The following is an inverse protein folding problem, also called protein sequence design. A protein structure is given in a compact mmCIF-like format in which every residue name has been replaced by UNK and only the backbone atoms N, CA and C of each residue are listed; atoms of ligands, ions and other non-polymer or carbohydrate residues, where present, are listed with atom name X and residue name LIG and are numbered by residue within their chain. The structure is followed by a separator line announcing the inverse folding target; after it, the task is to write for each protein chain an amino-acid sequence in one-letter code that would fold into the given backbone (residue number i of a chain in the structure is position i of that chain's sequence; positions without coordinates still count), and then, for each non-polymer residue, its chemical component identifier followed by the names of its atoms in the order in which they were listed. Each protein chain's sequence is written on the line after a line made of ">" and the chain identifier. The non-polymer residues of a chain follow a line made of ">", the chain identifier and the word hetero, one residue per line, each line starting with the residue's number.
data_IF_901196214664
#
_entry.id   IF_901196214664
#
_cell.length_a   1.000
_cell.length_b   1.000
_cell.length_c   1.000
_cell.angle_alpha   90.00
_cell.angle_beta   90.00
_cell.angle_gamma   90.00
#
_symmetry.space_group_name_H-M   'P 1'
#
loop_
_entity.id
_entity.type
_entity.pdbx_description
1 polymer ?
#
# COMPACT_ATOMS: atom_id res chain seq x y z
N UNK A 1 0.70 -5.20 -23.37
CA UNK A 1 0.66 -4.62 -22.03
C UNK A 1 1.54 -3.17 -21.69
N UNK A 2 0.68 -1.75 -21.32
CA UNK A 2 1.27 -1.09 -21.02
C UNK A 2 2.40 -1.05 -19.62
N UNK A 3 3.25 0.12 -19.97
CA UNK A 3 3.88 -0.17 -18.81
C UNK A 3 3.02 0.81 -17.96
N UNK A 4 3.14 0.14 -16.28
CA UNK A 4 2.22 0.61 -15.01
C UNK A 4 2.26 2.48 -14.95
N UNK A 5 1.64 3.07 -14.81
CA UNK A 5 1.61 4.47 -13.95
C UNK A 5 2.35 4.61 -12.98
N UNK A 6 3.60 5.15 -12.40
CA UNK A 6 4.00 5.94 -11.21
C UNK A 6 3.76 7.06 -10.58
N UNK A 7 2.54 6.52 -9.10
CA UNK A 7 3.08 7.68 -8.40
C UNK A 7 3.42 7.60 -7.73
N UNK A 8 4.67 8.66 -6.75
CA UNK A 8 5.71 8.65 -5.70
C UNK A 8 5.32 9.60 -4.70
N UNK A 9 4.66 8.99 -3.40
CA UNK A 9 4.37 9.97 -2.21
C UNK A 9 5.40 10.59 -1.22
N UNK A 10 6.03 11.67 -1.59
CA UNK A 10 6.97 11.92 -0.80
C UNK A 10 6.73 12.55 0.26
N UNK A 11 5.65 13.36 0.82
CA UNK A 11 5.12 13.74 2.29
C UNK A 11 4.35 12.53 2.85
N UNK A 12 3.95 12.76 4.25
CA UNK A 12 3.73 12.01 4.76
C UNK A 12 2.22 11.66 4.65
N UNK A 13 1.69 10.17 4.83
CA UNK A 13 0.59 10.26 4.75
C UNK A 13 0.05 10.03 5.75
N UNK A 14 -0.83 10.97 6.24
CA UNK A 14 -1.61 11.60 7.37
C UNK A 14 -2.67 12.29 7.00
N UNK A 15 -3.90 12.71 7.75
CA UNK A 15 -4.99 12.92 8.12
C UNK A 15 -4.92 14.59 7.50
N UNK A 16 -3.74 15.31 7.58
CA UNK A 16 -3.43 16.28 7.20
C UNK A 16 -3.04 16.85 5.76
N UNK A 17 -2.11 15.14 5.30
CA UNK A 17 -2.02 15.23 3.70
C UNK A 17 -3.01 14.49 2.90
N UNK A 18 -4.00 13.88 3.74
CA UNK A 18 -4.89 13.13 3.00
C UNK A 18 -5.83 13.43 1.96
N UNK A 19 -6.32 14.89 2.06
CA UNK A 19 -7.40 15.71 0.97
C UNK A 19 -6.49 15.69 -0.56
N UNK A 20 -5.83 16.56 -0.53
CA UNK A 20 -4.78 16.10 -1.35
C UNK A 20 -4.11 15.07 -1.91
N UNK A 21 -3.82 14.16 -1.23
CA UNK A 21 -3.20 12.44 -1.96
C UNK A 21 -4.23 12.04 -2.33
N UNK A 22 -5.05 11.95 -2.04
CA UNK A 22 -6.48 11.14 -2.44
C UNK A 22 -6.55 11.64 -4.20
N UNK A 23 -6.89 13.23 -4.01
CA UNK A 23 -7.31 13.75 -5.47
C UNK A 23 -5.95 13.47 -6.53
N UNK A 24 -4.40 13.27 -6.29
CA UNK A 24 -3.59 12.98 -6.63
C UNK A 24 -4.33 11.19 -7.11
N UNK A 25 -4.73 10.74 -5.92
CA UNK A 25 -4.54 8.85 -6.47
C UNK A 25 -5.83 8.49 -7.75
N UNK A 26 -7.04 9.78 -7.20
CA UNK A 26 -8.04 9.66 -8.32
C UNK A 26 -7.79 9.81 -9.83
N UNK A 27 -6.87 11.35 -9.79
CA UNK A 27 -6.42 11.54 -10.74
C UNK A 27 -5.33 10.56 -11.79
N UNK A 28 -4.59 10.25 -11.04
CA UNK A 28 -3.60 8.45 -11.51
C UNK A 28 -4.16 7.74 -11.97
N UNK A 29 -5.88 7.27 -11.24
CA UNK A 29 -6.77 5.79 -11.82
C UNK A 29 -7.06 6.53 -13.21
N UNK A 30 -7.44 7.94 -13.38
CA UNK A 30 -8.41 8.02 -14.53
C UNK A 30 -7.50 7.88 -16.09
N UNK A 31 -5.93 7.59 -15.83
CA UNK A 31 -5.21 7.36 -16.84
C UNK A 31 -5.25 6.10 -17.63
N UNK A 32 -6.50 5.05 -16.83
CA UNK A 32 -6.57 3.18 -17.54
C UNK A 32 -5.74 2.46 -17.67
N UNK A 33 -4.99 2.65 -16.21
CA UNK A 33 -3.66 1.60 -16.63
C UNK A 33 -3.42 1.60 -15.24
N UNK A 34 -2.48 0.61 -15.31
CA UNK A 34 -2.17 -0.20 -13.67
C UNK A 34 -1.22 0.98 -13.14
N UNK A 35 -1.81 0.99 -11.70
CA UNK A 35 -0.38 2.11 -10.97
C UNK A 35 0.08 0.83 -9.88
N UNK A 36 1.39 1.74 -9.66
CA UNK A 36 2.42 1.86 -9.03
C UNK A 36 2.57 2.51 -8.04
N UNK A 37 2.52 2.81 -6.59
CA UNK A 37 2.06 3.68 -5.53
C UNK A 37 3.27 3.47 -4.59
N UNK A 38 4.47 4.40 -4.99
CA UNK A 38 5.70 4.09 -4.44
C UNK A 38 5.72 4.87 -3.38
N UNK A 39 6.38 4.14 -2.36
CA UNK A 39 5.75 4.78 -0.87
C UNK A 39 7.32 4.78 -0.19
N UNK A 40 8.50 5.03 -0.82
CA UNK A 40 9.79 4.88 -0.31
C UNK A 40 10.00 6.16 0.32
N UNK A 41 9.72 7.28 0.29
CA UNK A 41 9.89 8.38 0.56
C UNK A 41 8.90 9.11 1.82
N UNK A 42 7.57 7.86 2.14
CA UNK A 42 6.61 8.56 3.23
C UNK A 42 7.57 7.92 4.30
N UNK A 43 7.27 9.28 5.33
CA UNK A 43 8.18 9.04 6.42
C UNK A 43 7.07 8.49 7.63
N UNK A 44 6.30 9.04 8.02
CA UNK A 44 5.15 8.83 8.25
C UNK A 44 3.77 8.54 7.80
N UNK A 45 2.44 7.51 8.55
CA UNK A 45 1.43 6.78 7.92
C UNK A 45 0.54 6.77 9.09
N UNK A 46 -1.13 7.14 8.55
CA UNK A 46 -1.97 6.98 10.04
C UNK A 46 -3.11 6.60 9.28
N UNK A 47 -4.10 6.24 10.28
CA UNK A 47 -5.49 5.66 9.90
C UNK A 47 -5.67 6.39 8.41
N UNK A 48 -5.98 7.54 8.10
CA UNK A 48 -5.90 8.17 6.71
C UNK A 48 -5.53 8.05 6.11
N UNK A 49 -4.31 8.06 5.91
CA UNK A 49 -3.38 7.53 4.92
C UNK A 49 -3.45 5.80 4.14
N UNK A 50 -3.89 5.05 5.48
CA UNK A 50 -3.66 3.59 5.14
C UNK A 50 -5.20 3.39 4.04
N UNK A 51 -6.19 4.28 4.81
CA UNK A 51 -7.43 4.17 3.78
C UNK A 51 -7.55 4.92 2.79
N UNK A 52 -6.62 5.56 2.19
CA UNK A 52 -6.43 5.96 0.84
C UNK A 52 -5.72 5.15 0.15
N UNK A 53 -4.69 4.17 0.76
CA UNK A 53 -4.34 2.89 0.03
C UNK A 53 -5.42 1.59 -0.49
N UNK A 54 -6.33 1.51 0.50
CA UNK A 54 -7.93 1.25 0.63
C UNK A 54 -8.28 1.51 -1.01
N UNK A 55 -8.30 2.86 -0.64
CA UNK A 55 -9.35 3.54 -1.68
C UNK A 55 -9.08 3.16 -2.83
N UNK A 56 -7.41 3.31 -2.89
CA UNK A 56 -6.87 3.40 -4.51
C UNK A 56 -6.76 1.73 -5.16
N UNK A 57 -6.91 0.70 -4.26
CA UNK A 57 -7.16 -0.53 -4.60
C UNK A 57 -8.14 -1.01 -4.72
N UNK A 58 -9.28 -0.44 -4.38
CA UNK A 58 -10.73 -0.65 -4.61
C UNK A 58 -11.16 0.59 -6.00
N UNK A 59 -10.59 1.45 -6.23
CA UNK A 59 -11.04 2.27 -7.17
C UNK A 59 -10.08 1.64 -8.30
N UNK A 60 -9.28 1.08 -8.39
CA UNK A 60 -8.13 0.68 -9.72
C UNK A 60 -8.92 -0.90 -9.94
N UNK A 61 -9.44 -1.44 -9.32
CA UNK A 61 -10.28 -2.78 -9.21
C UNK A 61 -11.27 -2.75 -10.12
N UNK A 62 -12.38 -1.52 -9.64
CA UNK A 62 -13.57 -1.28 -9.77
C UNK A 62 -13.69 -0.64 -11.84
N UNK A 63 -12.35 -0.46 -11.94
CA UNK A 63 -12.19 0.32 -13.34
C UNK A 63 -11.50 -0.75 -14.18
N UNK A 64 -11.33 -2.06 -13.66
CA UNK A 64 -10.45 -3.08 -14.21
C UNK A 64 -8.82 -3.28 -14.29
N UNK A 65 -8.72 -2.64 -13.29
CA UNK A 65 -6.88 -2.22 -13.47
C UNK A 65 -6.20 -2.62 -12.31
N UNK A 66 -4.80 -2.87 -12.02
CA UNK A 66 -4.30 -2.97 -10.70
C UNK A 66 -3.80 -1.48 -10.26
N UNK A 67 -3.82 -1.81 -8.76
CA UNK A 67 -3.28 -0.81 -8.37
C UNK A 67 -2.40 -1.28 -7.19
N UNK A 68 -0.63 -1.43 -7.22
CA UNK A 68 0.37 -1.94 -6.25
C UNK A 68 1.01 -0.87 -5.33
N UNK A 69 0.97 -1.18 -4.11
CA UNK A 69 2.06 -0.68 -3.50
C UNK A 69 3.30 -1.32 -3.12
N UNK A 70 4.36 -0.47 -3.50
CA UNK A 70 6.19 -0.23 -4.06
C UNK A 70 6.72 0.13 -3.59
N UNK A 71 7.94 -0.10 -3.16
CA UNK A 71 8.96 0.15 -2.75
C UNK A 71 8.11 1.22 -1.25
N UNK A 72 8.01 -0.20 -0.20
CA UNK A 72 7.54 0.35 1.40
C UNK A 72 8.77 0.88 2.14
N UNK A 73 8.25 2.12 2.46
CA UNK A 73 8.94 2.51 4.12
C UNK A 73 9.50 1.47 5.37
N UNK A 74 10.01 2.03 5.86
CA UNK A 74 9.96 1.19 7.54
C UNK A 74 8.28 1.46 7.65
N UNK A 75 7.71 3.02 7.99
CA UNK A 75 6.61 2.84 8.63
C UNK A 75 5.52 2.69 7.79
N UNK A 76 5.54 2.53 6.98
CA UNK A 76 4.31 2.43 5.80
C UNK A 76 4.13 0.38 6.24
N UNK A 77 5.38 -0.88 6.09
CA UNK A 77 5.32 -2.23 6.85
C UNK A 77 4.72 -1.88 8.17
N UNK A 78 5.34 -1.22 8.98
CA UNK A 78 4.66 -1.45 10.19
C UNK A 78 3.20 -1.05 10.43
N UNK A 79 2.81 0.00 9.45
CA UNK A 79 1.20 -0.03 9.52
C UNK A 79 0.44 -0.98 8.75
N UNK A 80 1.14 -1.60 7.90
CA UNK A 80 0.46 -3.00 7.68
C UNK A 80 0.51 -4.42 8.25
N UNK A 81 1.59 -4.35 8.72
CA UNK A 81 1.76 -5.63 9.84
C UNK A 81 0.55 -5.31 10.97
N UNK A 82 0.84 -4.28 11.48
CA UNK A 82 -0.12 -3.75 12.95
C UNK A 82 -1.56 -4.11 12.13
N UNK A 83 -1.97 -3.40 11.34
CA UNK A 83 -3.44 -4.13 10.72
C UNK A 83 -3.62 -5.35 9.91
N UNK A 84 -2.36 -6.09 10.11
CA UNK A 84 -2.98 -7.61 9.53
C UNK A 84 -3.11 -7.34 8.09
N UNK A 85 -2.29 -6.70 7.33
CA UNK A 85 -3.49 -6.28 5.63
C UNK A 85 -2.26 -7.15 4.76
N UNK A 86 -0.90 -7.25 5.34
CA UNK A 86 0.18 -8.06 4.29
C UNK A 86 -0.40 -8.28 3.21
N UNK A 87 -1.31 -9.78 3.22
CA UNK A 87 -2.11 -10.11 2.87
C UNK A 87 -2.77 -9.73 1.43
N UNK A 88 -3.23 -8.81 1.91
CA UNK A 88 -4.37 -7.53 1.41
C UNK A 88 -3.76 -6.27 0.33
N UNK A 89 -2.35 -6.48 0.67
CA UNK A 89 -1.48 -5.44 -0.39
C UNK A 89 -0.80 -6.45 -1.18
N UNK A 90 -0.60 -7.59 -1.06
CA UNK A 90 0.43 -8.66 -2.02
C UNK A 90 1.24 -9.13 -1.66
N UNK A 91 1.86 -8.58 -0.46
CA UNK A 91 3.02 -9.16 0.47
C UNK A 91 2.89 -11.11 0.38
N UNK A 92 3.29 -11.56 -0.12
CA UNK A 92 3.58 -13.41 0.08
C UNK A 92 3.44 -12.82 2.21
N UNK A 93 2.83 -13.62 2.26
CA UNK A 93 2.84 -14.01 3.47
C UNK A 93 3.87 -15.21 4.14
N UNK A 94 5.40 -14.53 4.48
CA UNK A 94 6.30 -15.79 4.40
C UNK A 94 5.84 -15.73 5.95
N UNK A 95 5.00 -17.28 6.14
CA UNK A 95 5.18 -18.23 7.55
C UNK A 95 6.28 -18.52 7.69
N UNK A 96 6.89 -17.83 8.73
CA UNK A 96 8.23 -18.37 9.33
C UNK A 96 7.69 -19.74 10.13
N UNK A 97 7.74 -20.45 9.64
CA UNK A 97 7.28 -22.06 9.94
C UNK A 97 8.44 -22.60 10.51
N UNK A 98 9.42 -21.63 11.74
CA UNK A 98 9.68 -21.96 12.84
C UNK A 98 9.55 -21.54 14.32
N UNK A 99 8.73 -21.98 14.76
CA UNK A 99 8.16 -22.22 16.41
C UNK A 99 7.30 -23.74 16.82
N UNK A 100 7.88 -24.75 16.86
CA UNK A 100 6.93 -25.66 16.74
C UNK A 100 8.09 -27.38 16.97
N UNK A 101 9.44 -26.53 17.74
CA UNK A 101 10.01 -28.17 18.09
C UNK A 101 10.82 -27.42 19.48
N UNK A 102 10.09 -28.03 20.60
CA UNK A 102 10.80 -28.42 21.49
C UNK A 102 9.63 -28.63 23.03
N UNK A 103 9.42 -29.87 22.25
CA UNK A 103 8.95 -31.06 23.38
C UNK A 103 10.39 -31.74 23.48
N UNK A 104 11.12 -31.10 25.16
CA UNK A 104 11.81 -31.57 26.13
C UNK A 104 10.54 -32.60 26.72
N UNK A 105 11.50 -34.11 27.11
CA UNK A 105 10.79 -34.60 27.69
C UNK A 105 10.77 -34.67 29.59
#
# INVERSE_FOLDING_TARGET
>A
MSAPLRLTFTDDMTIYNAAPQKAQLLEALEAGQDLEIDLSLVAEIDTAGFQLLLLAKREAASRGHAARIVAHSPAVREVIDFYRMAAHFGDPLIISAREGEQRHG
#
